data_IF_398743548026
#
_entry.id   IF_398743548026
#
_cell.length_a   1.000
_cell.length_b   1.000
_cell.length_c   1.000
_cell.angle_alpha   90.00
_cell.angle_beta   90.00
_cell.angle_gamma   90.00
#
_symmetry.space_group_name_H-M   'P 1'
#
loop_
_entity.id
_entity.type
_entity.pdbx_description
1 polymer ?
#
# COMPACT_ATOMS: atom_id res chain seq x y z
N UNK A 1 -15.11 2.32 12.29
CA UNK A 1 -15.00 2.78 11.29
C UNK A 1 -14.61 1.16 10.70
N UNK A 2 -14.52 0.57 9.76
CA UNK A 2 -14.28 -0.53 9.18
C UNK A 2 -12.94 -0.47 8.52
N UNK A 3 -11.75 -1.28 8.75
CA UNK A 3 -11.13 -1.30 8.32
C UNK A 3 -10.10 -2.83 7.29
N UNK A 4 -9.82 -2.43 6.26
CA UNK A 4 -9.15 -3.43 4.94
C UNK A 4 -7.66 -3.79 5.79
N UNK A 5 -7.13 -4.90 4.46
CA UNK A 5 -5.95 -5.23 5.01
C UNK A 5 -5.44 -5.43 3.36
N UNK A 6 -4.67 -4.70 2.69
CA UNK A 6 -4.17 -5.63 1.31
C UNK A 6 -2.64 -5.64 1.75
N UNK A 7 -1.98 -6.81 1.15
CA UNK A 7 -0.54 -7.08 1.46
C UNK A 7 -0.24 -6.83 -0.11
N UNK A 8 1.01 -5.77 -0.12
CA UNK A 8 1.44 -5.07 -1.17
C UNK A 8 3.13 -5.60 -1.48
N UNK A 9 3.36 -6.23 -2.07
CA UNK A 9 4.34 -6.55 -2.42
C UNK A 9 5.19 -6.33 -4.22
N UNK A 10 6.60 -5.71 -4.27
CA UNK A 10 7.49 -5.07 -4.87
C UNK A 10 8.66 -6.35 -5.27
N UNK A 11 8.95 -6.46 -6.50
CA UNK A 11 9.63 -7.41 -6.41
C UNK A 11 10.94 -6.45 -7.48
N UNK A 12 11.96 -6.44 -7.41
CA UNK A 12 13.43 -5.62 -8.06
C UNK A 12 14.29 -6.83 -8.50
N UNK A 13 14.73 -6.27 -9.38
CA UNK A 13 15.73 -7.08 -10.58
C UNK A 13 17.42 -5.22 -10.23
N UNK A 14 18.15 -6.37 -10.23
CA UNK A 14 19.34 -5.89 -9.77
C UNK A 14 20.16 -6.30 -11.16
N UNK A 15 21.04 -5.25 -11.57
CA UNK A 15 21.82 -5.12 -12.20
C UNK A 15 23.02 -6.40 -12.81
N UNK A 16 23.70 -6.89 -11.02
CA UNK A 16 23.93 -8.47 -10.91
C UNK A 16 23.71 -9.42 -11.62
N UNK A 17 22.07 -9.22 -11.69
CA UNK A 17 21.06 -10.47 -12.14
C UNK A 17 20.26 -10.79 -11.10
N UNK A 18 20.34 -10.79 -10.32
CA UNK A 18 20.00 -11.25 -8.41
C UNK A 18 18.37 -10.83 -8.52
N UNK A 19 17.96 -11.15 -7.93
CA UNK A 19 15.99 -10.13 -7.47
C UNK A 19 15.99 -10.17 -6.01
N UNK A 20 15.54 -9.43 -5.64
CA UNK A 20 14.70 -9.12 -3.83
C UNK A 20 13.28 -8.89 -4.32
N UNK A 21 12.45 -9.09 -3.29
CA UNK A 21 11.11 -8.72 -2.98
C UNK A 21 11.35 -8.41 -1.60
N UNK A 22 10.39 -7.10 -1.69
CA UNK A 22 9.58 -6.84 0.03
C UNK A 22 8.39 -6.32 -0.08
N UNK A 23 8.00 -6.44 0.90
CA UNK A 23 6.36 -6.50 1.70
C UNK A 23 5.89 -5.88 2.20
N UNK A 24 5.04 -5.22 2.45
CA UNK A 24 4.20 -4.69 3.39
C UNK A 24 2.93 -4.69 3.27
N UNK A 25 2.23 -4.41 4.79
CA UNK A 25 0.46 -4.48 5.11
C UNK A 25 0.03 -2.94 4.93
N UNK A 26 -0.48 -2.84 4.04
CA UNK A 26 -1.26 -1.60 3.64
C UNK A 26 -2.84 -1.75 4.51
N UNK A 27 -2.95 -1.20 5.35
CA UNK A 27 -4.17 -0.80 5.70
C UNK A 27 -5.19 0.14 5.29
N UNK A 28 -6.38 -0.30 4.86
CA UNK A 28 -7.43 0.98 4.39
C UNK A 28 -8.39 1.30 5.07
N UNK A 29 -8.93 2.61 5.39
CA UNK A 29 -10.45 2.15 5.99
C UNK A 29 -11.83 3.47 5.73
N UNK A 30 -12.70 3.01 5.84
CA UNK A 30 -13.49 3.51 5.88
C UNK A 30 -14.21 4.21 6.36
N UNK A 31 -14.41 5.68 6.39
CA UNK A 31 -14.89 6.60 7.62
C UNK A 31 -16.97 6.17 7.53
N UNK A 32 -17.07 6.24 8.89
CA UNK A 32 -18.78 5.99 9.39
C UNK A 32 -19.35 6.76 7.95
N UNK A 33 -19.34 7.74 8.10
CA UNK A 33 -19.87 8.92 7.70
C UNK A 33 -20.27 8.34 5.96
N UNK A 34 -19.30 8.02 5.68
CA UNK A 34 -19.32 6.87 3.93
C UNK A 34 -20.61 6.04 4.13
N UNK A 35 -21.67 6.19 3.53
CA UNK A 35 -22.70 4.81 3.55
C UNK A 35 -22.34 3.74 2.58
N UNK A 36 -21.84 2.77 3.23
CA UNK A 36 -21.51 1.52 2.52
C UNK A 36 -22.94 0.59 1.52
N UNK A 37 -23.53 1.65 1.58
CA UNK A 37 -24.86 1.31 0.99
C UNK A 37 -25.70 0.86 -0.53
N UNK A 38 -24.45 0.73 -1.56
CA UNK A 38 -24.65 0.30 -2.82
C UNK A 38 -23.83 -0.73 -3.31
N UNK A 39 -23.23 -1.79 -2.29
CA UNK A 39 -22.74 -2.99 -2.34
C UNK A 39 -23.36 -4.21 -1.67
N UNK A 40 -23.96 -5.26 -2.08
CA UNK A 40 -24.16 -6.16 -1.46
C UNK A 40 -23.10 -7.10 -0.61
N UNK A 41 -22.84 -6.60 0.11
CA UNK A 41 -21.81 -7.53 1.05
C UNK A 41 -21.90 -8.92 1.50
N UNK A 42 -22.97 -9.21 0.79
CA UNK A 42 -23.56 -10.99 1.68
C UNK A 42 -22.58 -11.86 0.67
N UNK A 43 -22.16 -11.44 -0.53
CA UNK A 43 -21.24 -12.21 -1.65
C UNK A 43 -20.06 -11.92 -1.47
N UNK A 44 -19.50 -10.46 -1.26
CA UNK A 44 -17.98 -10.86 -1.12
C UNK A 44 -17.31 -10.80 0.49
N UNK A 45 -16.93 -11.87 0.53
CA UNK A 45 -16.25 -12.19 2.25
C UNK A 45 -15.83 -10.89 2.60
N UNK A 46 -15.91 -11.64 4.13
CA UNK A 46 -15.88 -10.64 5.51
C UNK A 46 -14.55 -10.12 5.31
N UNK A 47 -13.64 -10.47 4.34
CA UNK A 47 -12.06 -10.61 4.17
C UNK A 47 -11.49 -9.45 3.37
N UNK A 48 -12.31 -8.82 2.16
CA UNK A 48 -11.40 -8.12 0.84
C UNK A 48 -12.88 -6.84 0.55
N UNK A 49 -12.06 -5.88 0.62
CA UNK A 49 -13.05 -4.63 -0.22
C UNK A 49 -13.50 -4.51 -1.16
N UNK A 50 -14.43 -4.66 -2.21
CA UNK A 50 -14.56 -4.56 -3.42
C UNK A 50 -13.58 -3.15 -3.83
N UNK A 51 -13.09 -3.28 -5.08
CA UNK A 51 -11.88 -2.39 -5.52
C UNK A 51 -12.39 -1.09 -5.56
N UNK A 52 -13.69 -1.11 -6.33
CA UNK A 52 -14.61 0.41 -6.56
C UNK A 52 -14.81 1.21 -5.53
N UNK A 53 -15.37 0.26 -4.52
CA UNK A 53 -15.15 0.81 -2.85
C UNK A 53 -14.01 1.36 -2.90
N UNK A 54 -13.58 0.63 -2.95
CA UNK A 54 -11.40 0.93 -1.83
C UNK A 54 -11.31 2.60 -2.77
N UNK A 55 -11.27 2.52 -4.10
CA UNK A 55 -11.17 3.55 -5.11
C UNK A 55 -11.53 4.68 -4.47
N UNK A 56 -12.80 4.78 -4.68
CA UNK A 56 -14.00 5.70 -4.26
C UNK A 56 -13.74 6.39 -2.84
N UNK A 57 -13.50 5.74 -1.57
CA UNK A 57 -14.45 5.70 -0.55
C UNK A 57 -12.99 5.33 0.87
N UNK A 58 -12.41 4.73 0.25
CA UNK A 58 -11.35 4.04 1.42
C UNK A 58 -10.37 5.11 1.32
N UNK A 59 -9.64 4.93 2.69
CA UNK A 59 -8.79 5.88 2.91
C UNK A 59 -7.39 5.24 3.45
N UNK A 60 -6.32 5.96 3.16
CA UNK A 60 -4.94 5.17 3.59
C UNK A 60 -5.16 5.48 5.22
N UNK A 61 -5.18 4.06 5.75
CA UNK A 61 -4.98 4.29 7.35
C UNK A 61 -3.66 4.03 7.99
N UNK A 62 -3.04 2.88 7.35
CA UNK A 62 -1.47 2.60 8.02
C UNK A 62 -0.85 2.10 7.49
N UNK A 63 0.24 1.85 7.30
CA UNK A 63 1.49 0.66 6.84
C UNK A 63 2.14 -0.32 8.19
N UNK A 64 1.81 -1.58 7.92
CA UNK A 64 2.77 -2.81 8.71
C UNK A 64 4.33 -3.20 7.68
N UNK A 65 5.48 -2.82 7.88
CA UNK A 65 6.23 -3.57 7.74
C UNK A 65 7.68 -3.59 8.49
N UNK A 66 8.56 -4.27 8.13
CA UNK A 66 10.25 -4.37 9.35
C UNK A 66 10.88 -3.93 8.79
N UNK A 67 10.42 -2.69 7.56
CA UNK A 67 11.30 -1.57 7.14
C UNK A 67 11.40 -0.62 8.53
N UNK A 68 12.62 0.02 8.68
CA UNK A 68 13.32 0.83 9.65
C UNK A 68 12.92 2.12 8.55
N UNK A 69 11.72 2.47 8.84
CA UNK A 69 11.35 4.55 8.56
C UNK A 69 12.01 5.62 9.08
N UNK A 70 13.64 5.89 9.00
CA UNK A 70 14.57 7.04 9.59
C UNK A 70 13.44 8.18 9.12
N UNK A 71 13.42 8.61 8.31
CA UNK A 71 12.10 9.67 8.06
C UNK A 71 10.86 9.35 7.47
N UNK A 72 9.85 9.97 8.11
CA UNK A 72 8.61 9.59 7.65
C UNK A 72 8.04 10.55 6.79
N UNK A 73 8.44 11.68 6.30
CA UNK A 73 8.02 12.75 6.07
C UNK A 73 7.41 12.35 4.39
N UNK A 74 8.25 11.78 3.66
CA UNK A 74 8.43 11.81 2.25
C UNK A 74 7.09 11.27 2.13
N UNK A 75 6.88 9.59 2.93
CA UNK A 75 5.97 8.63 2.72
C UNK A 75 4.27 9.16 3.31
N UNK A 76 4.12 10.71 4.10
CA UNK A 76 3.21 11.52 4.13
C UNK A 76 2.56 10.53 5.57
N UNK A 77 3.82 10.02 6.06
CA UNK A 77 3.08 9.10 7.73
C UNK A 77 3.22 10.81 8.61
N UNK A 78 2.06 10.43 9.64
CA UNK A 78 2.13 11.16 10.71
C UNK A 78 3.03 10.55 11.93
N UNK A 79 3.64 9.30 12.08
CA UNK A 79 4.17 8.66 13.48
C UNK A 79 3.82 7.20 13.35
N UNK A 80 4.97 6.31 14.25
CA UNK A 80 4.45 5.05 14.61
C UNK A 80 3.87 4.84 15.66
N UNK A 81 3.04 4.21 15.69
CA UNK A 81 2.50 3.62 16.80
C UNK A 81 2.62 1.90 17.32
N UNK A 82 3.73 2.22 18.07
CA UNK A 82 4.84 1.09 18.78
C UNK A 82 3.32 0.17 19.39
N UNK A 83 2.62 0.53 19.81
CA UNK A 83 1.45 -0.43 20.16
C UNK A 83 0.43 -1.03 19.41
N UNK A 84 0.63 -0.83 18.26
CA UNK A 84 0.08 -1.55 16.87
C UNK A 84 0.84 -2.13 16.00
N UNK A 85 2.53 -1.87 15.68
CA UNK A 85 3.81 -1.95 15.12
C UNK A 85 2.92 -1.33 13.74
N UNK A 86 2.46 -0.14 13.44
CA UNK A 86 2.55 0.62 12.48
C UNK A 86 2.65 2.29 12.54
N UNK A 87 2.96 2.16 10.95
CA UNK A 87 3.18 3.64 10.63
C UNK A 87 1.54 4.27 9.77
N UNK A 88 1.56 5.43 10.52
CA UNK A 88 0.16 6.08 10.57
C UNK A 88 0.13 6.80 9.37
N UNK A 89 -0.56 6.91 8.66
CA UNK A 89 -0.78 7.79 7.72
C UNK A 89 -1.36 9.18 8.19
N UNK A 90 -0.84 10.63 7.51
CA UNK A 90 -1.70 11.69 7.72
C UNK A 90 -2.92 11.53 7.02
N UNK A 91 -4.07 12.41 7.71
CA UNK A 91 -5.17 12.21 7.17
C UNK A 91 -5.83 12.37 6.05
N UNK A 92 -6.68 12.38 5.29
CA UNK A 92 -7.53 12.38 4.06
C UNK A 92 -6.88 11.70 2.89
N UNK A 93 -6.00 11.27 2.67
CA UNK A 93 -4.96 10.45 2.15
C UNK A 93 -5.99 9.55 1.27
N UNK A 94 -6.15 9.95 0.26
CA UNK A 94 -7.01 8.46 -0.69
C UNK A 94 -6.18 7.37 -0.91
N UNK A 95 -6.80 6.03 -1.37
CA UNK A 95 -6.26 4.50 -1.66
C UNK A 95 -5.32 5.10 -2.47
N UNK A 96 -5.36 5.62 -3.77
CA UNK A 96 -4.14 5.20 -4.47
C UNK A 96 -3.08 6.05 -4.36
N UNK A 97 -2.65 7.37 -3.41
CA UNK A 97 -2.30 7.75 -2.92
C UNK A 97 -1.62 6.82 -1.90
N UNK A 98 -1.73 6.29 -1.03
CA UNK A 98 -1.39 5.39 0.29
C UNK A 98 -0.67 4.71 -0.39
N UNK A 99 -1.55 3.83 -1.22
CA UNK A 99 -0.66 2.63 -2.07
C UNK A 99 0.43 3.13 -2.59
N UNK A 100 0.76 4.49 -3.24
CA UNK A 100 2.15 4.95 -4.25
C UNK A 100 3.02 5.43 -3.20
N UNK A 101 3.03 5.64 -1.67
CA UNK A 101 3.62 5.74 -0.89
C UNK A 101 3.95 4.39 -0.19
N UNK A 102 3.29 3.55 -0.15
CA UNK A 102 3.56 2.39 0.13
C UNK A 102 4.62 1.79 -0.97
N UNK A 103 4.49 1.64 -2.26
CA UNK A 103 5.48 1.10 -3.08
C UNK A 103 6.40 2.23 -3.16
N UNK A 104 6.63 3.38 -2.69
CA UNK A 104 7.49 4.27 -2.39
C UNK A 104 8.55 3.98 -0.95
N UNK A 105 8.21 3.14 -0.30
CA UNK A 105 8.54 2.90 1.12
C UNK A 105 9.42 1.60 0.53
N UNK A 106 8.68 0.77 0.09
CA UNK A 106 9.48 -0.65 -0.29
C UNK A 106 10.63 -0.01 -1.82
N UNK A 107 10.67 0.98 -2.55
CA UNK A 107 11.22 1.30 -3.38
C UNK A 107 13.03 1.66 -2.98
N UNK A 108 12.54 2.64 -2.00
CA UNK A 108 13.74 2.87 -1.28
C UNK A 108 13.87 1.89 -0.31
N UNK A 109 13.79 0.93 0.42
CA UNK A 109 14.48 0.36 0.87
C UNK A 109 15.27 -0.65 0.25
N UNK A 110 14.53 -1.18 -0.75
CA UNK A 110 15.18 -1.81 -1.89
C UNK A 110 16.63 -0.86 -2.77
N UNK A 111 16.77 -0.04 -3.26
CA UNK A 111 17.18 0.96 -3.36
C UNK A 111 18.76 0.85 -3.02
N UNK A 112 18.58 0.64 -1.46
CA UNK A 112 19.97 0.54 -0.20
C UNK A 112 20.35 -0.59 -0.86
N UNK A 113 19.93 -1.77 -1.38
CA UNK A 113 20.62 -2.92 -1.33
C UNK A 113 21.21 -3.06 -2.87
N UNK A 114 21.54 -2.11 -3.89
CA UNK A 114 21.63 -1.98 -5.27
C UNK A 114 21.29 -0.99 -6.32
N UNK A 115 21.75 -0.92 -7.58
CA UNK A 115 21.30 -0.48 -8.09
C UNK A 115 20.26 -1.33 -8.93
N UNK A 116 19.05 -1.12 -9.11
CA UNK A 116 17.49 -1.38 -9.74
C UNK A 116 17.80 -1.19 -10.81
N UNK A 117 17.21 -2.34 -11.81
CA UNK A 117 17.67 -2.51 -12.91
C UNK A 117 16.05 -2.31 -13.65
N UNK A 118 15.03 -3.28 -12.91
CA UNK A 118 13.70 -3.31 -12.83
C UNK A 118 13.19 -3.73 -12.02
N UNK A 119 11.73 -3.05 -11.88
CA UNK A 119 10.90 -3.43 -10.49
C UNK A 119 9.88 -3.88 -11.13
N UNK A 120 8.94 -4.83 -10.50
CA UNK A 120 7.46 -4.98 -10.71
C UNK A 120 6.18 -5.24 -9.83
N UNK A 121 5.33 -5.08 -9.43
CA UNK A 121 4.27 -5.50 -8.51
C UNK A 121 4.16 -6.98 -8.22
N UNK A 122 4.20 -7.02 -7.16
CA UNK A 122 3.53 -9.23 -7.48
C UNK A 122 1.77 -8.74 -7.36
N UNK A 123 1.47 -9.44 -8.18
CA UNK A 123 0.02 -9.69 -7.88
C UNK A 123 -0.20 -10.68 -7.89
N UNK A 124 -1.35 -10.76 -6.46
CA UNK A 124 -1.76 -11.96 -6.23
C UNK A 124 -2.91 -11.93 -5.22
N UNK A 125 -3.71 -12.86 -4.79
CA UNK A 125 -4.80 -12.64 -4.48
C UNK A 125 -5.30 -12.06 -3.08
N UNK A 126 -6.24 -11.27 -3.60
CA UNK A 126 -6.00 -9.93 -2.64
C UNK A 126 -5.79 -8.71 -2.92
N UNK A 127 -4.83 -8.66 -3.56
CA UNK A 127 -4.25 -7.65 -3.87
C UNK A 127 -5.03 -6.45 -4.85
N UNK A 128 -5.15 -5.44 -5.37
CA UNK A 128 -5.77 -4.78 -6.13
C UNK A 128 -5.54 -5.05 -7.35
N UNK A 129 -6.40 -4.45 -8.14
CA UNK A 129 -5.99 -4.82 -9.93
C UNK A 129 -4.94 -4.52 -10.45
N UNK A 130 -4.10 -5.58 -10.91
CA UNK A 130 -2.70 -5.15 -12.23
C UNK A 130 -2.66 -3.23 -12.27
N UNK A 131 -3.76 -3.28 -13.02
CA UNK A 131 -3.88 -1.70 -13.87
C UNK A 131 -3.43 -0.89 -12.69
N UNK A 132 -4.23 -0.67 -11.06
CA UNK A 132 -3.98 -0.45 -9.97
C UNK A 132 -3.03 0.05 -9.78
N UNK A 133 -1.95 -1.25 -9.34
CA UNK A 133 -0.78 -1.68 -8.57
C UNK A 133 -0.09 -1.14 -10.06
N UNK A 134 0.05 -1.16 -11.23
CA UNK A 134 1.35 -0.43 -11.83
C UNK A 134 1.40 1.04 -12.18
N UNK A 135 -0.59 1.41 -11.93
CA UNK A 135 -0.68 2.94 -11.81
C UNK A 135 0.36 3.55 -10.67
N UNK A 136 -0.28 3.21 -9.73
CA UNK A 136 0.85 3.55 -8.48
C UNK A 136 2.07 3.58 -8.19
N UNK A 137 2.58 2.23 -8.94
CA UNK A 137 4.05 1.71 -8.63
C UNK A 137 4.48 3.36 -9.90
N UNK A 138 4.23 3.21 -10.70
CA UNK A 138 4.37 4.29 -11.82
C UNK A 138 4.78 5.72 -11.25
N UNK A 139 3.50 5.98 -10.18
CA UNK A 139 3.61 7.14 -9.69
C UNK A 139 4.55 7.14 -8.42
N UNK A 140 4.81 6.40 -8.01
CA UNK A 140 5.79 6.20 -7.04
C UNK A 140 7.73 6.24 -7.55
N UNK A 141 7.55 6.14 -8.66
CA UNK A 141 8.79 5.99 -9.23
C UNK A 141 9.30 7.11 -9.70
N UNK A 142 7.80 8.04 -9.94
CA UNK A 142 7.84 9.21 -10.87
C UNK A 142 8.02 10.45 -9.50
N UNK A 143 8.57 10.27 -8.17
CA UNK A 143 8.23 11.18 -7.25
C UNK A 143 9.34 11.03 -6.14
#
# INVERSE_FOLDING_TARGET
MRSWVYYIQLRAYYQDGTFREEGALYVVAIPDEEKLKDVDMECYAKEYLPQQTALSSARAYAVGTDIAIKDISPYQLAGYRKDMDLYVFKEGIGFEEGLSRVFKILLDHLAESGEIKMVEPVIDVGTPSADVMYACLKKALST
#
